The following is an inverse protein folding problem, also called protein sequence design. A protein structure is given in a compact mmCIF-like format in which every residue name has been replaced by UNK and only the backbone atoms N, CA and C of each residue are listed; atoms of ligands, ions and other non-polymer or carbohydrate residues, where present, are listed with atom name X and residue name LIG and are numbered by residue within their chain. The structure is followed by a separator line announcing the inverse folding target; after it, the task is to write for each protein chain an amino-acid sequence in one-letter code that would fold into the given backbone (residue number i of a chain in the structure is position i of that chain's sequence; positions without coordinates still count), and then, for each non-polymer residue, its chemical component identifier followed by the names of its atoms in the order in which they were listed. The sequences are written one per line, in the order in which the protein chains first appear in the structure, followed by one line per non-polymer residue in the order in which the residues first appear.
data_IF_638250225049
#
_entry.id   IF_638250225049
#
_cell.length_a   1.000
_cell.length_b   1.000
_cell.length_c   1.000
_cell.angle_alpha   90.00
_cell.angle_beta   90.00
_cell.angle_gamma   90.00
#
_symmetry.space_group_name_H-M   'P 1'
#
loop_
_entity.id
_entity.type
_entity.pdbx_description
1 polymer ?
#
# COMPACT_ATOMS: atom_id res chain seq x y z
N UNK A 1 -17.88 10.94 -6.73
CA UNK A 1 -16.98 10.85 -5.71
C UNK A 1 -15.44 10.74 -5.98
N UNK A 2 -14.76 11.08 -4.85
CA UNK A 2 -13.03 10.68 -5.35
C UNK A 2 -12.44 9.55 -4.89
N UNK A 3 -12.00 8.50 -5.61
CA UNK A 3 -11.77 7.21 -5.05
C UNK A 3 -10.29 7.55 -4.09
N UNK A 4 -9.56 6.36 -3.20
CA UNK A 4 -8.66 6.74 -2.29
C UNK A 4 -8.59 5.68 -1.32
N UNK A 5 -7.54 5.75 -0.98
CA UNK A 5 -6.85 4.37 -0.36
C UNK A 5 -7.86 3.74 0.94
N UNK A 6 -8.28 3.18 0.51
CA UNK A 6 -9.46 2.32 1.70
C UNK A 6 -9.14 2.03 3.39
N UNK A 7 -8.32 1.54 3.51
CA UNK A 7 -7.03 1.12 4.26
C UNK A 7 -6.25 2.23 5.21
N UNK A 8 -5.79 2.37 6.24
CA UNK A 8 -4.53 3.26 6.47
C UNK A 8 -3.00 2.04 6.41
N UNK A 9 -2.83 2.35 5.57
CA UNK A 9 -1.37 1.68 5.58
C UNK A 9 -0.08 2.70 5.52
N UNK A 10 0.84 1.70 6.24
CA UNK A 10 2.04 2.71 6.25
C UNK A 10 3.31 3.01 5.35
N UNK A 11 3.79 3.92 4.99
CA UNK A 11 4.42 4.49 3.85
C UNK A 11 3.72 4.98 2.62
N UNK A 12 2.28 5.42 3.55
CA UNK A 12 1.63 5.93 2.04
C UNK A 12 1.96 6.99 1.40
N UNK A 13 2.33 7.45 0.32
CA UNK A 13 2.20 8.02 -0.54
C UNK A 13 1.67 9.31 -1.16
N UNK A 14 0.42 9.26 -0.47
CA UNK A 14 -0.20 10.42 -0.65
C UNK A 14 0.07 12.13 -0.22
N UNK A 15 1.39 12.31 0.08
CA UNK A 15 2.18 13.70 0.50
C UNK A 15 2.94 13.47 -0.91
N UNK A 16 3.07 13.19 -1.32
CA UNK A 16 4.25 12.69 -2.24
C UNK A 16 3.69 12.63 -3.46
N UNK A 17 2.26 12.63 -4.04
CA UNK A 17 1.70 12.23 -5.85
C UNK A 17 2.25 13.25 -6.66
N UNK A 18 2.29 15.30 -5.57
CA UNK A 18 2.26 15.88 -6.73
C UNK A 18 4.02 15.93 -7.35
N UNK A 19 4.75 15.35 -6.34
CA UNK A 19 6.38 15.25 -7.06
C UNK A 19 6.37 13.75 -7.70
N UNK A 20 5.83 12.45 -7.49
CA UNK A 20 5.65 11.59 -8.18
C UNK A 20 5.09 11.76 -9.51
N UNK A 21 3.95 12.71 -9.74
CA UNK A 21 3.75 13.26 -11.21
C UNK A 21 4.51 13.81 -11.68
N UNK A 22 4.86 14.81 -10.93
CA UNK A 22 6.19 15.54 -11.99
C UNK A 22 7.10 15.11 -12.28
N UNK A 23 7.33 13.24 -12.20
CA UNK A 23 8.16 12.69 -12.81
C UNK A 23 7.91 11.62 -13.52
N UNK A 24 6.94 11.73 -13.78
CA UNK A 24 6.44 11.03 -15.02
C UNK A 24 6.83 10.94 -16.57
N UNK A 25 7.01 10.35 -17.40
CA UNK A 25 7.59 10.48 -18.35
C UNK A 25 6.77 12.01 -18.92
N UNK A 26 7.64 12.92 -19.82
CA UNK A 26 7.08 14.20 -19.95
C UNK A 26 6.03 14.43 -21.15
N UNK A 27 5.97 12.82 -21.80
CA UNK A 27 5.20 12.27 -22.63
C UNK A 27 3.68 11.55 -22.28
N UNK A 28 4.09 10.68 -21.13
CA UNK A 28 2.77 10.00 -20.46
C UNK A 28 1.88 10.12 -20.67
N UNK A 29 0.89 10.96 -20.85
CA UNK A 29 -0.56 11.43 -21.12
C UNK A 29 -0.98 11.16 -22.74
N UNK A 30 0.32 11.36 -23.30
CA UNK A 30 -0.15 11.10 -25.18
C UNK A 30 0.40 9.23 -25.75
N UNK A 31 0.83 8.56 -24.67
CA UNK A 31 0.99 7.10 -24.41
C UNK A 31 -0.56 6.15 -24.73
N UNK A 32 -0.82 5.73 -25.72
CA UNK A 32 -2.18 5.01 -25.91
C UNK A 32 -2.11 3.60 -25.37
N UNK A 33 -3.41 2.99 -24.73
CA UNK A 33 -3.50 2.14 -24.20
C UNK A 33 -2.37 1.55 -23.04
N UNK A 34 -2.29 2.59 -22.09
CA UNK A 34 -0.92 2.27 -21.05
C UNK A 34 -1.41 0.98 -20.02
N UNK A 35 -0.94 -0.08 -19.62
CA UNK A 35 -0.84 -0.59 -18.85
C UNK A 35 0.06 -0.18 -17.18
N UNK A 36 -1.06 0.60 -16.37
CA UNK A 36 0.23 1.04 -14.61
C UNK A 36 0.12 -0.56 -13.91
N UNK A 37 1.50 -0.71 -13.87
CA UNK A 37 1.82 -1.69 -12.55
C UNK A 37 2.07 -1.36 -11.49
N UNK A 38 1.50 -1.41 -10.41
CA UNK A 38 2.02 -1.39 -8.76
C UNK A 38 2.62 -3.06 -8.40
N UNK A 39 3.81 -3.55 -8.00
CA UNK A 39 3.99 -4.55 -7.39
C UNK A 39 3.90 -4.98 -6.27
N UNK A 40 3.95 -3.64 -5.48
CA UNK A 40 3.96 -3.47 -4.08
C UNK A 40 2.82 -2.27 -4.15
N UNK A 41 1.39 -2.97 -4.13
CA UNK A 41 0.24 -1.69 -3.80
C UNK A 41 0.03 -1.19 -2.43
N UNK A 42 0.61 -1.61 -1.57
CA UNK A 42 0.07 -1.35 -0.22
C UNK A 42 -1.37 -0.80 -0.20
N UNK A 43 -1.70 0.59 0.47
CA UNK A 43 -2.78 1.04 0.74
C UNK A 43 -3.10 1.61 -0.84
N UNK A 44 -2.35 1.45 -1.89
CA UNK A 44 -2.74 1.82 -3.56
C UNK A 44 -3.14 3.74 -2.99
N UNK A 45 -2.15 4.40 -2.76
CA UNK A 45 -2.25 5.86 -2.72
C UNK A 45 -2.29 6.36 -4.40
N UNK A 46 -0.91 5.70 -5.01
CA UNK A 46 -0.51 6.05 -5.96
C UNK A 46 -1.74 5.27 -7.02
N UNK A 47 -1.92 3.48 -7.03
CA UNK A 47 -3.17 3.11 -7.77
C UNK A 47 -4.25 4.42 -8.20
N UNK A 48 -4.48 4.55 -6.99
CA UNK A 48 -5.80 5.24 -6.93
C UNK A 48 -5.54 6.81 -7.41
N UNK A 49 -4.92 7.42 -7.59
CA UNK A 49 -4.41 8.95 -8.33
C UNK A 49 -4.30 8.59 -9.80
N UNK A 50 -3.11 7.72 -10.31
CA UNK A 50 -2.92 7.33 -11.67
C UNK A 50 -4.51 6.73 -12.27
N UNK A 51 -5.19 6.20 -11.94
CA UNK A 51 -6.15 5.63 -12.18
C UNK A 51 -7.47 6.99 -12.63
N UNK A 52 -7.57 8.27 -11.64
CA UNK A 52 -9.00 8.94 -11.63
C UNK A 52 -8.05 10.28 -12.86
N UNK A 53 -6.56 10.31 -12.74
CA UNK A 53 -6.05 11.26 -13.70
C UNK A 53 -5.44 11.51 -14.92
N UNK A 54 -4.88 10.01 -15.05
CA UNK A 54 -4.65 9.29 -16.65
C UNK A 54 -5.36 8.93 -16.98
N UNK A 55 -6.29 9.50 -18.05
CA UNK A 55 -7.51 8.55 -18.89
C UNK A 55 -6.71 7.59 -19.92
N UNK A 56 -5.26 7.57 -20.11
CA UNK A 56 -4.62 6.61 -21.21
C UNK A 56 -4.75 5.37 -20.40
N UNK A 57 -4.88 5.31 -19.25
CA UNK A 57 -4.09 4.42 -18.63
C UNK A 57 -5.83 3.28 -19.09
N UNK A 58 -5.70 2.17 -19.87
CA UNK A 58 -7.10 1.13 -20.08
C UNK A 58 -7.13 0.09 -18.77
N UNK A 59 -5.79 -0.26 -18.51
CA UNK A 59 -5.83 -1.16 -17.63
C UNK A 59 -4.64 -1.75 -16.45
N UNK A 60 -5.02 -1.55 -14.93
CA UNK A 60 -3.53 -1.73 -14.14
C UNK A 60 -3.73 -3.09 -13.93
N UNK A 61 -2.39 -3.58 -13.15
CA UNK A 61 -2.64 -4.39 -12.76
C UNK A 61 -1.18 -4.64 -11.05
N UNK A 62 -2.29 -5.11 -10.04
CA UNK A 62 -1.72 -4.72 -8.73
C UNK A 62 -0.97 -5.89 -8.13
N UNK A 63 0.19 -6.03 -7.31
CA UNK A 63 0.41 -7.38 -6.06
C UNK A 63 0.95 -6.55 -4.99
N UNK A 64 0.81 -7.68 -3.81
CA UNK A 64 1.33 -7.61 -2.49
C UNK A 64 1.40 -8.71 -2.70
N UNK A 65 2.47 -8.65 -1.55
CA UNK A 65 2.47 -10.52 -0.73
C UNK A 65 1.95 -10.47 0.29
N UNK A 66 0.88 -10.02 1.18
CA UNK A 66 0.35 -9.87 1.96
C UNK A 66 -1.09 -10.28 1.27
N UNK A 67 -1.75 -11.24 1.52
CA UNK A 67 -3.15 -12.05 1.16
C UNK A 67 -4.17 -11.39 1.69
N UNK A 68 -4.49 -10.93 2.98
CA UNK A 68 -5.55 -10.24 3.62
C UNK A 68 -5.70 -9.31 2.72
N UNK A 69 -4.31 -8.27 2.17
CA UNK A 69 -4.75 -7.19 1.64
C UNK A 69 -5.35 -7.33 0.58
N UNK A 70 -4.49 -7.83 -0.34
CA UNK A 70 -5.24 -8.40 -1.42
C UNK A 70 -6.59 -8.98 -1.87
N UNK A 71 -6.81 -9.81 -0.51
CA UNK A 71 -8.44 -10.09 -0.39
C UNK A 71 -9.48 -9.14 -0.24
N UNK A 72 -9.02 -8.00 0.60
CA UNK A 72 -9.61 -6.72 0.81
C UNK A 72 -9.84 -5.58 -0.75
N UNK A 73 -8.94 -5.68 -1.80
CA UNK A 73 -9.12 -5.35 -3.05
C UNK A 73 -10.21 -5.62 -4.00
N UNK A 74 -10.13 -7.48 -4.04
CA UNK A 74 -11.15 -8.27 -4.37
C UNK A 74 -12.46 -7.88 -3.86
N UNK A 75 -12.59 -8.38 -2.73
CA UNK A 75 -13.84 -7.98 -2.20
C UNK A 75 -14.34 -6.56 -2.19
N UNK A 76 -13.68 -5.33 -2.44
CA UNK A 76 -14.19 -4.22 -2.61
C UNK A 76 -14.13 -4.22 -4.42
N UNK A 77 -13.42 -4.77 -4.88
CA UNK A 77 -13.96 -4.86 -6.44
C UNK A 77 -15.57 -5.63 -7.07
N UNK A 78 -15.74 -6.79 -6.21
CA UNK A 78 -16.44 -7.62 -6.60
C UNK A 78 -17.83 -7.88 -6.19
N UNK A 79 -17.46 -7.35 -4.14
CA UNK A 79 -18.71 -7.41 -3.85
C UNK A 79 -18.76 -6.22 -2.47
N UNK A 80 -19.02 -4.87 -2.83
CA UNK A 80 -18.95 -3.80 -2.50
C UNK A 80 -20.02 -3.36 -1.52
N UNK A 81 -21.14 -4.08 -2.08
CA UNK A 81 -22.39 -3.70 -1.24
C UNK A 81 -22.31 -4.40 0.07
N UNK A 82 -22.02 -6.01 -0.17
CA UNK A 82 -22.05 -6.90 1.04
C UNK A 82 -21.12 -6.49 2.33
N UNK A 83 -20.05 -6.18 1.55
CA UNK A 83 -18.89 -5.53 2.45
C UNK A 83 -19.82 -4.13 3.33
N UNK A 84 -19.66 -3.04 2.41
CA UNK A 84 -20.65 -1.96 3.19
C UNK A 84 -21.83 -2.55 4.14
N UNK A 85 -23.08 -3.33 3.88
CA UNK A 85 -23.48 -4.44 4.67
C UNK A 85 -22.86 -4.57 6.26
N UNK A 86 -21.84 -5.00 5.57
CA UNK A 86 -21.09 -5.96 6.48
C UNK A 86 -20.71 -5.11 7.75
N UNK A 87 -19.83 -3.78 7.24
CA UNK A 87 -18.70 -2.81 7.76
C UNK A 87 -20.17 -2.29 8.69
N UNK A 88 -21.19 -1.76 8.24
CA UNK A 88 -22.45 -1.31 8.70
C UNK A 88 -23.02 -1.37 10.16
N UNK A 89 -23.09 -2.59 9.98
CA UNK A 89 -23.94 -3.85 11.12
C UNK A 89 -22.46 -4.18 11.97
N UNK A 90 -20.98 -4.07 11.94
CA UNK A 90 -20.25 -3.61 12.97
C UNK A 90 -19.87 -2.60 13.52
N UNK A 91 -20.08 -1.27 13.24
CA UNK A 91 -19.94 0.06 12.96
C UNK A 91 -21.38 0.05 14.14
N UNK A 92 -21.97 -0.08 14.12
CA UNK A 92 -23.73 -0.06 14.89
C UNK A 92 -23.37 -0.50 16.27
N UNK A 93 -22.58 -2.14 15.84
CA UNK A 93 -22.40 -2.64 17.31
C UNK A 93 -21.58 -1.82 17.83
N UNK A 94 -20.00 -1.63 17.24
CA UNK A 94 -19.17 -0.98 18.14
C UNK A 94 -19.75 0.54 18.81
N UNK A 95 -20.77 1.64 18.47
CA UNK A 95 -21.00 2.91 18.22
C UNK A 95 -21.92 2.64 19.11
N UNK A 96 -22.53 1.56 19.54
CA UNK A 96 -23.54 0.93 20.84
C UNK A 96 -22.85 0.66 22.14
N UNK A 97 -21.60 0.42 22.27
CA UNK A 97 -20.84 0.13 23.04
C UNK A 97 -20.39 1.41 24.02
N UNK A 98 -20.68 1.56 25.18
CA UNK A 98 -20.50 3.57 25.88
C UNK A 98 -19.35 3.09 26.65
N UNK A 99 -18.63 2.71 26.89
CA UNK A 99 -17.66 2.25 27.55
C UNK A 99 -16.30 2.20 26.99
N UNK A 100 -15.08 2.51 27.31
CA UNK A 100 -13.76 2.01 26.70
C UNK A 100 -13.42 0.66 27.07
N UNK A 101 -13.96 0.11 28.05
CA UNK A 101 -13.62 -1.44 28.36
C UNK A 101 -14.34 -2.27 27.37
N UNK A 102 -15.58 -1.87 27.53
CA UNK A 102 -16.50 -2.36 26.03
C UNK A 102 -16.29 -2.64 25.08
N UNK A 103 -15.66 -1.40 24.53
CA UNK A 103 -14.72 -1.54 22.89
C UNK A 103 -13.59 -2.02 23.23
N UNK A 104 -12.94 -1.91 24.00
CA UNK A 104 -11.89 -2.78 24.05
C UNK A 104 -12.28 -4.42 24.14
N UNK A 105 -12.89 -5.12 24.59
CA UNK A 105 -13.20 -6.15 24.74
C UNK A 105 -14.21 -6.73 23.29
N UNK A 106 -14.75 -6.10 22.93
CA UNK A 106 -15.15 -6.12 21.20
C UNK A 106 -13.76 -6.43 20.12
N UNK A 107 -13.27 -5.10 20.51
CA UNK A 107 -12.16 -5.08 19.68
C UNK A 107 -11.47 -6.63 19.89
N UNK A 108 -11.23 -6.95 21.13
CA UNK A 108 -10.38 -8.65 21.41
C UNK A 108 -11.12 -9.65 20.77
N UNK A 109 -12.31 -9.77 20.67
CA UNK A 109 -13.23 -10.47 19.99
C UNK A 109 -12.96 -10.76 18.68
N UNK A 110 -13.13 -9.50 17.97
CA UNK A 110 -13.05 -9.59 16.57
C UNK A 110 -11.42 -9.80 16.32
N UNK A 111 -10.51 -9.57 16.35
CA UNK A 111 -9.03 -9.79 16.81
C UNK A 111 -8.71 -11.01 16.56
N UNK A 112 -9.59 -12.13 17.70
CA UNK A 112 -9.51 -13.16 18.17
C UNK A 112 -10.16 -13.77 16.65
N UNK A 113 -11.23 -13.75 16.39
CA UNK A 113 -12.08 -14.50 14.83
C UNK A 113 -10.89 -13.52 13.79
N UNK A 114 -10.56 -12.54 13.67
CA UNK A 114 -9.59 -12.52 12.37
C UNK A 114 -8.32 -13.33 12.56
N UNK A 115 -7.88 -14.17 13.80
CA UNK A 115 -6.50 -14.86 13.88
C UNK A 115 -6.89 -16.00 13.82
N UNK A 116 -8.39 -16.39 13.63
CA UNK A 116 -8.74 -17.72 12.94
C UNK A 116 -7.90 -18.07 11.65
N UNK A 117 -7.75 -17.19 10.68
CA UNK A 117 -7.56 -17.75 9.45
C UNK A 117 -8.59 -18.46 8.63
N UNK A 118 -9.88 -18.55 8.94
CA UNK A 118 -10.63 -19.68 8.47
C UNK A 118 -12.21 -18.52 8.04
N UNK A 119 -11.69 -17.66 7.46
CA UNK A 119 -12.83 -16.51 7.68
C UNK A 119 -13.26 -16.81 6.08
N UNK A 120 -14.45 -16.66 5.44
CA UNK A 120 -14.82 -16.50 4.16
C UNK A 120 -14.21 -14.86 4.13
N UNK A 121 -14.05 -14.26 2.43
CA UNK A 121 -13.59 -13.50 1.96
C UNK A 121 -14.32 -11.79 2.48
N UNK A 122 -15.62 -12.20 2.41
CA UNK A 122 -16.35 -10.75 3.31
C UNK A 122 -16.35 -10.65 4.65
N UNK A 123 -16.06 -11.60 5.61
CA UNK A 123 -15.63 -11.13 6.95
C UNK A 123 -14.67 -11.41 7.34
N UNK A 124 -13.51 -12.07 6.63
CA UNK A 124 -11.98 -11.73 6.42
C UNK A 124 -12.09 -9.70 6.46
N UNK A 125 -12.51 -9.56 5.23
CA UNK A 125 -12.47 -7.85 4.86
C UNK A 125 -12.90 -7.08 5.62
N UNK A 126 -14.11 -7.24 5.89
CA UNK A 126 -14.55 -6.61 7.52
C UNK A 126 -14.09 -6.25 8.89
N UNK A 127 -13.51 -7.87 8.92
CA UNK A 127 -12.86 -7.88 10.29
C UNK A 127 -11.46 -6.88 9.79
N UNK A 128 -10.56 -7.10 8.96
CA UNK A 128 -9.27 -6.61 8.73
C UNK A 128 -9.85 -4.72 8.23
N UNK A 129 -10.50 -4.60 8.03
CA UNK A 129 -11.02 -2.17 7.91
C UNK A 129 -11.31 -2.67 9.36
N UNK A 130 -12.26 -3.24 10.38
CA UNK A 130 -12.89 -2.83 11.47
C UNK A 130 -11.44 -2.60 12.96
N UNK A 131 -10.29 -3.75 12.23
CA UNK A 131 -9.33 -4.03 13.23
C UNK A 131 -8.66 -2.57 12.68
N UNK A 132 -7.99 -2.17 11.30
CA UNK A 132 -7.17 -1.06 10.74
C UNK A 132 -8.02 0.28 11.40
N UNK A 133 -8.89 0.59 11.59
CA UNK A 133 -9.90 1.54 11.51
C UNK A 133 -10.19 1.94 13.95
N UNK A 134 -9.70 0.56 14.10
CA UNK A 134 -10.11 0.76 15.56
C UNK A 134 -8.83 0.54 16.44
N UNK A 135 -7.65 0.11 15.45
CA UNK A 135 -6.48 -0.33 16.11
C UNK A 135 -5.61 0.97 16.85
N UNK A 136 -4.32 0.94 17.20
CA UNK A 136 -3.69 1.80 17.62
C UNK A 136 -2.61 2.26 16.46
N UNK A 137 -2.94 3.23 15.84
CA UNK A 137 -2.65 4.61 14.74
C UNK A 137 -2.85 3.84 13.29
N UNK A 138 -3.91 2.40 13.31
CA UNK A 138 -4.29 2.34 12.03
C UNK A 138 -3.26 1.12 11.73
N UNK A 139 -1.95 0.95 12.18
CA UNK A 139 -1.29 -0.09 11.66
C UNK A 139 -1.71 -1.31 11.25
N UNK A 140 -1.11 -1.96 10.41
CA UNK A 140 -0.85 -3.34 10.56
C UNK A 140 0.16 -3.81 10.61
N UNK A 141 -0.02 -4.99 11.14
CA UNK A 141 1.42 -5.80 12.32
C UNK A 141 0.84 -7.39 12.53
N UNK A 142 1.64 -7.71 12.60
CA UNK A 142 1.67 -9.97 13.01
C UNK A 142 2.40 -9.97 13.51
N UNK A 143 2.70 -10.78 14.23
CA UNK A 143 3.82 -11.97 15.08
C UNK A 143 4.05 -12.77 13.99
N UNK A 144 5.79 -13.62 14.53
CA UNK A 144 6.16 -14.49 13.90
C UNK A 144 5.19 -15.39 13.24
N UNK A 145 4.20 -15.75 14.34
CA UNK A 145 3.01 -16.97 14.23
C UNK A 145 1.98 -15.96 12.84
N UNK A 146 2.45 -15.39 12.10
CA UNK A 146 1.31 -14.77 11.15
C UNK A 146 -0.22 -14.11 11.44
N UNK A 147 -0.04 -13.70 12.99
CA UNK A 147 -1.60 -13.44 13.72
C UNK A 147 -1.02 -11.67 14.02
N UNK A 148 -2.47 -11.23 13.97
CA UNK A 148 -2.39 -9.64 14.00
C UNK A 148 -2.40 -9.40 15.73
N UNK A 149 -1.55 -8.08 15.48
CA UNK A 149 -1.11 -8.11 17.39
C UNK A 149 -1.20 -6.42 17.43
N UNK A 150 -1.41 -5.55 17.03
CA UNK A 150 -1.36 -4.37 17.41
C UNK A 150 -2.76 -4.10 18.37
N UNK A 151 -2.22 -3.34 19.31
CA UNK A 151 -3.37 -2.87 20.38
C UNK A 151 -4.35 -2.33 19.90
N UNK A 152 -5.39 -2.19 20.88
CA UNK A 152 -6.81 -1.28 20.80
C UNK A 152 -6.08 0.03 20.85
N UNK A 153 -6.61 0.71 19.95
CA UNK A 153 -6.77 2.57 19.92
C UNK A 153 -7.54 3.29 20.19
N UNK A 154 -8.25 2.98 20.97
CA UNK A 154 -9.44 3.42 22.26
C UNK A 154 -10.22 4.76 21.25
N UNK A 155 -10.16 4.91 19.67
CA UNK A 155 -11.07 5.49 19.21
C UNK A 155 -12.71 5.17 19.73
N UNK A 156 -13.48 6.31 19.84
CA UNK A 156 -15.03 7.04 20.30
C UNK A 156 -15.50 6.03 18.96
N UNK A 157 -15.31 6.95 17.96
CA UNK A 157 -16.14 6.57 16.93
C UNK A 157 -15.38 6.99 15.47
N UNK A 158 -15.05 5.79 15.20
CA UNK A 158 -13.98 5.98 14.30
C UNK A 158 -14.19 5.76 13.41
N UNK A 159 -14.47 6.01 11.73
CA UNK A 159 -15.35 5.85 10.61
C UNK A 159 -14.87 4.73 10.30
N UNK A 160 -15.98 3.43 10.45
CA UNK A 160 -14.98 1.82 10.24
C UNK A 160 -15.96 1.93 8.51
N UNK A 161 -17.52 1.90 8.41
CA UNK A 161 -17.90 2.03 7.30
C UNK A 161 -18.03 3.39 6.52
N UNK A 162 -16.54 3.74 5.46
CA UNK A 162 -16.75 4.85 4.50
C UNK A 162 -17.37 3.90 3.06
N UNK A 163 -19.14 4.02 3.09
CA UNK A 163 -19.75 3.51 1.86
C UNK A 163 -19.52 3.90 0.45
N UNK A 164 -19.38 5.31 0.46
CA UNK A 164 -18.62 6.40 -0.14
C UNK A 164 -17.32 6.19 -0.66
N UNK A 165 -16.46 5.65 0.40
CA UNK A 165 -15.49 5.60 -0.85
C UNK A 165 -15.13 3.94 -1.40
N UNK A 166 -16.01 2.96 -0.53
CA UNK A 166 -15.61 1.32 -0.87
C UNK A 166 -16.37 1.58 -2.68
N UNK A 167 -17.53 1.97 -2.66
CA UNK A 167 -18.35 2.20 -4.15
C UNK A 167 -17.21 3.13 -5.22
N UNK A 168 -16.88 4.17 -4.89
CA UNK A 168 -15.76 4.98 -6.04
C UNK A 168 -14.57 3.97 -6.12
N UNK A 169 -13.92 3.13 -4.96
CA UNK A 169 -13.12 2.59 -5.50
C UNK A 169 -13.60 1.21 -6.09
N UNK A 170 -14.66 0.15 -6.11
CA UNK A 170 -14.89 -0.44 -6.54
C UNK A 170 -15.02 -0.27 -7.91
N UNK A 171 -15.30 1.01 -8.71
CA UNK A 171 -15.84 1.87 -9.89
C UNK A 171 -14.33 0.96 -10.22
N UNK A 172 -13.24 2.02 -9.86
CA UNK A 172 -12.16 2.00 -10.71
C UNK A 172 -11.17 0.39 -10.84
N UNK A 173 -11.68 -0.16 -9.71
CA UNK A 173 -10.74 -1.25 -9.69
C UNK A 173 -11.33 -1.99 -10.80
N UNK A 174 -12.56 -2.13 -11.23
CA UNK A 174 -12.99 -2.73 -12.68
C UNK A 174 -12.10 -3.17 -13.40
N UNK A 175 -11.41 -2.40 -13.50
CA UNK A 175 -10.05 -2.18 -15.00
C UNK A 175 -8.93 -2.57 -14.33
N UNK A 176 -8.83 -3.31 -12.85
CA UNK A 176 -7.59 -3.88 -12.03
C UNK A 176 -7.59 -4.99 -12.13
N UNK A 177 -6.59 -5.74 -12.27
CA UNK A 177 -6.09 -7.15 -12.09
C UNK A 177 -5.25 -7.28 -10.89
N UNK A 178 -5.92 -8.01 -10.13
CA UNK A 178 -5.18 -8.22 -8.44
C UNK A 178 -4.55 -9.84 -8.14
N UNK A 179 -3.17 -9.48 -7.95
CA UNK A 179 -2.20 -10.21 -7.75
C UNK A 179 -2.04 -10.81 -6.32
N UNK A 180 -1.66 -11.72 -6.08
CA UNK A 180 -1.04 -11.80 -4.26
C UNK A 180 0.08 -12.47 -4.51
N UNK A 181 1.37 -12.67 -4.08
CA UNK A 181 2.59 -13.41 -3.76
C UNK A 181 3.68 -12.01 -4.52
N UNK A 182 4.77 -13.19 -4.85
CA UNK A 182 5.89 -12.50 -5.65
C UNK A 182 5.85 -11.65 -6.31
N UNK A 183 6.34 -10.42 -6.24
CA UNK A 183 5.97 -9.16 -6.99
C UNK A 183 6.98 -9.15 -8.67
N UNK A 184 7.71 -10.59 -8.88
CA UNK A 184 8.62 -10.30 -10.25
C UNK A 184 7.49 -11.13 -10.84
N UNK A 185 5.96 -11.86 -10.48
CA UNK A 185 5.34 -12.44 -11.63
C UNK A 185 4.64 -11.64 -12.44
N UNK A 186 4.41 -9.79 -11.98
CA UNK A 186 4.02 -9.09 -12.48
C UNK A 186 4.08 -8.45 -14.34
N UNK A 187 5.40 -8.74 -14.30
CA UNK A 187 6.00 -8.80 -15.56
C UNK A 187 5.39 -9.72 -16.82
N UNK A 188 5.07 -10.74 -16.27
CA UNK A 188 4.00 -11.42 -17.21
C UNK A 188 2.64 -10.82 -17.50
N UNK A 189 2.19 -9.91 -17.14
CA UNK A 189 1.02 -9.36 -16.98
C UNK A 189 1.11 -7.58 -17.71
N UNK A 190 2.64 -7.92 -17.85
CA UNK A 190 3.06 -5.93 -18.60
C UNK A 190 2.37 -6.75 -20.59
N UNK A 191 2.01 -5.46 -21.23
CA UNK A 191 1.57 -5.47 -22.72
C UNK A 191 1.63 -3.89 -22.94
N UNK A 192 2.26 -4.31 -24.23
CA UNK A 192 2.60 -2.54 -24.95
C UNK A 192 3.17 -1.57 -24.06
N UNK A 193 2.50 -0.65 -23.96
CA UNK A 193 3.11 0.92 -23.14
C UNK A 193 2.89 0.23 -21.61
N UNK A 194 3.69 -0.53 -20.98
CA UNK A 194 3.42 -0.65 -19.57
C UNK A 194 4.09 0.51 -18.45
N UNK A 195 3.91 0.66 -17.56
CA UNK A 195 4.60 1.61 -17.14
C UNK A 195 4.64 1.20 -15.12
N UNK A 196 5.63 1.04 -14.68
CA UNK A 196 5.97 0.11 -13.17
C UNK A 196 6.07 1.08 -12.50
N UNK A 197 5.30 1.54 -11.58
CA UNK A 197 5.72 2.03 -10.00
C UNK A 197 5.81 0.91 -8.45
N UNK A 198 7.16 1.48 -8.08
CA UNK A 198 7.74 0.24 -7.15
C UNK A 198 7.88 1.27 -5.82
N UNK A 199 7.22 0.78 -4.89
CA UNK A 199 6.83 1.31 -3.63
C UNK A 199 7.36 -0.15 -2.27
N UNK A 200 8.68 -0.45 -3.07
CA UNK A 200 8.40 -1.82 -1.92
C UNK A 200 9.01 -1.14 -0.56
N UNK A 201 9.29 -2.13 0.26
CA UNK A 201 9.48 -2.02 2.02
C UNK A 201 10.91 -1.34 1.72
N UNK A 202 10.66 0.01 2.66
CA UNK A 202 11.87 0.46 2.66
C UNK A 202 13.11 0.11 3.03
N UNK A 203 14.27 0.45 2.73
CA UNK A 203 16.09 -0.04 3.34
C UNK A 203 15.97 1.00 4.76
N UNK A 204 16.26 0.31 5.99
CA UNK A 204 16.32 1.21 7.51
C UNK A 204 17.81 2.34 7.07
N UNK A 205 17.31 3.35 7.36
CA UNK A 205 18.49 4.50 7.06
C UNK A 205 19.67 4.37 8.36
N UNK A 206 19.39 3.53 9.38
CA UNK A 206 20.74 3.55 10.41
C UNK A 206 19.91 1.51 11.07
N UNK A 207 21.48 1.36 11.23
CA UNK A 207 21.34 0.09 11.76
C UNK A 207 20.29 0.10 13.16
N UNK A 208 20.28 1.19 13.88
CA UNK A 208 19.07 1.28 14.76
C UNK A 208 17.87 1.27 14.68
N UNK A 209 17.42 1.56 13.04
CA UNK A 209 15.67 1.72 12.84
C UNK A 209 14.98 0.71 12.26
N UNK A 210 16.35 -0.53 12.51
CA UNK A 210 15.59 -1.93 11.93
C UNK A 210 14.64 -2.52 13.00
N UNK A 211 13.71 -1.90 14.08
CA UNK A 211 13.40 -2.14 15.11
C UNK A 211 11.52 -2.68 13.90
N UNK A 212 11.81 -2.47 12.92
CA UNK A 212 10.40 -2.96 11.85
C UNK A 212 10.63 -4.17 11.61
N UNK A 213 11.52 -4.93 11.46
CA UNK A 213 11.22 -6.47 11.83
C UNK A 213 10.07 -7.61 12.41
N UNK A 214 9.40 -7.18 11.53
CA UNK A 214 7.47 -7.57 12.13
C UNK A 214 7.06 -8.85 10.86
N UNK A 215 8.05 -8.50 9.09
CA UNK A 215 7.65 -9.41 8.49
C UNK A 215 8.66 -10.50 8.45
N UNK A 216 8.22 -11.78 8.07
CA UNK A 216 8.64 -12.95 8.50
C UNK A 216 10.01 -12.87 7.48
N UNK A 217 10.06 -12.27 6.21
CA UNK A 217 11.29 -12.37 5.84
C UNK A 217 11.53 -10.56 5.74
N UNK A 218 12.59 -9.63 6.45
CA UNK A 218 13.09 -8.39 6.54
C UNK A 218 13.51 -8.59 4.65
N UNK A 219 13.18 -7.29 4.12
CA UNK A 219 13.73 -6.83 3.05
C UNK A 219 15.42 -6.02 2.60
N UNK A 220 15.88 -6.79 2.84
CA UNK A 220 17.32 -6.61 3.61
C UNK A 220 17.93 -6.38 1.95
N UNK A 221 19.33 -6.22 2.41
CA UNK A 221 19.90 -5.61 1.13
C UNK A 221 20.22 -6.63 -0.20
N UNK A 222 20.12 -8.36 0.01
CA UNK A 222 20.20 -8.78 -0.84
C UNK A 222 18.76 -8.57 -1.56
N UNK A 223 17.55 -8.59 -0.86
CA UNK A 223 16.35 -8.11 -1.58
C UNK A 223 16.16 -7.00 -2.39
N UNK A 224 16.81 -5.98 -1.67
CA UNK A 224 17.02 -4.72 -2.71
C UNK A 224 17.76 -4.96 -3.67
N UNK A 225 18.91 -5.95 -4.34
CA UNK A 225 19.52 -5.98 -5.33
C UNK A 225 18.43 -7.27 -5.94
N UNK A 226 18.16 -7.78 -5.57
CA UNK A 226 16.92 -8.78 -6.24
C UNK A 226 16.28 -7.81 -7.08
N UNK A 227 15.51 -6.95 -6.58
CA UNK A 227 14.22 -5.88 -6.85
C UNK A 227 15.06 -5.18 -7.78
N UNK A 228 16.52 -4.52 -7.93
CA UNK A 228 17.30 -4.28 -9.17
C UNK A 228 17.47 -4.66 -10.34
N UNK A 229 17.70 -6.21 -9.78
CA UNK A 229 17.59 -7.35 -11.15
C UNK A 229 16.53 -7.55 -11.90
N UNK A 230 15.31 -7.58 -11.16
CA UNK A 230 13.71 -7.24 -11.66
C UNK A 230 13.65 -5.82 -12.28
N UNK A 231 13.92 -4.82 -11.82
CA UNK A 231 14.33 -3.68 -12.49
C UNK A 231 15.06 -3.73 -13.84
N UNK A 232 15.71 -4.33 -13.98
CA UNK A 232 16.84 -4.81 -15.16
C UNK A 232 16.03 -5.17 -16.10
N UNK A 233 15.28 -6.41 -16.06
CA UNK A 233 14.26 -7.33 -16.73
C UNK A 233 13.28 -6.43 -17.02
N UNK A 234 12.80 -5.49 -16.55
CA UNK A 234 11.16 -4.54 -16.19
C UNK A 234 12.02 -3.87 -17.91
N UNK A 235 13.38 -2.99 -17.73
CA UNK A 235 13.74 -2.76 -19.15
C UNK A 235 14.07 -2.75 -19.72
N UNK A 236 14.80 -4.18 -19.38
CA UNK A 236 14.89 -5.09 -20.87
C UNK A 236 13.53 -5.41 -21.82
N UNK A 237 12.86 -5.66 -21.17
CA UNK A 237 11.68 -5.69 -21.84
C UNK A 237 11.15 -4.64 -22.27
N UNK A 238 11.71 -3.70 -22.54
CA UNK A 238 11.01 -2.64 -23.18
C UNK A 238 10.30 -1.59 -22.23
N UNK A 239 9.79 -1.58 -20.67
CA UNK A 239 9.00 -0.91 -20.24
C UNK A 239 9.51 0.04 -19.27
N UNK A 240 8.75 0.95 -18.96
CA UNK A 240 8.98 2.08 -18.20
C UNK A 240 9.06 1.95 -16.71
N UNK A 241 9.99 2.26 -15.61
CA UNK A 241 9.56 2.70 -14.02
C UNK A 241 9.71 3.24 -13.31
N UNK A 242 9.62 4.18 -12.39
CA UNK A 242 9.96 4.79 -11.39
C UNK A 242 9.47 3.85 -9.93
N UNK A 243 10.94 3.65 -9.33
CA UNK A 243 10.81 3.21 -7.82
C UNK A 243 11.36 4.07 -7.07
N UNK A 244 10.25 4.44 -6.07
CA UNK A 244 10.78 5.02 -4.65
C UNK A 244 11.02 4.18 -3.74
N UNK A 245 11.99 4.82 -2.43
CA UNK A 245 13.14 4.24 -1.51
C UNK A 245 13.64 5.45 -0.70
N UNK A 246 13.89 4.80 0.62
CA UNK A 246 15.08 5.75 1.56
C UNK A 246 16.11 6.35 0.99
N UNK A 247 16.29 7.47 0.83
CA UNK A 247 17.56 8.01 1.12
C UNK A 247 18.32 8.07 2.06
N UNK A 248 19.07 6.51 1.83
CA UNK A 248 20.09 6.29 2.64
C UNK A 248 21.47 7.02 2.78
N UNK A 249 21.79 7.43 3.60
CA UNK A 249 23.64 8.32 4.04
C UNK A 249 24.67 7.43 3.59
N UNK A 250 24.50 6.34 3.10
CA UNK A 250 25.78 5.43 2.52
C UNK A 250 25.40 5.44 0.70
N UNK A 251 26.15 4.83 0.13
CA UNK A 251 26.30 4.97 -1.47
C UNK A 251 25.47 3.48 -1.64
N UNK A 252 24.60 2.81 -0.80
CA UNK A 252 24.27 1.52 -1.80
C UNK A 252 23.05 1.75 -2.85
N UNK A 253 22.48 2.78 -2.55
CA UNK A 253 21.17 3.12 -3.96
C UNK A 253 21.75 3.70 -5.00
N UNK A 254 23.03 4.38 -4.64
CA UNK A 254 23.64 5.46 -5.92
C UNK A 254 24.45 4.35 -6.72
N UNK A 255 25.48 3.37 -5.83
CA UNK A 255 26.05 2.36 -6.93
C UNK A 255 25.23 1.56 -7.26
N UNK A 256 24.19 0.53 -6.58
CA UNK A 256 23.07 0.00 -7.24
C UNK A 256 23.15 0.87 -8.37
N UNK A 257 21.95 1.62 -8.74
CA UNK A 257 20.95 1.88 -9.53
C UNK A 257 22.11 2.97 -10.20
N UNK A 258 23.46 3.07 -10.14
CA UNK A 258 24.13 4.39 -11.32
C UNK A 258 23.62 4.35 -12.18
N UNK A 259 23.42 3.14 -13.28
CA UNK A 259 22.63 3.25 -14.84
C UNK A 259 21.70 3.43 -14.84
N UNK A 260 21.04 4.60 -14.10
CA UNK A 260 19.68 4.86 -13.74
C UNK A 260 19.41 6.68 -14.01
N UNK A 261 18.67 7.00 -13.57
CA UNK A 261 18.26 8.36 -13.15
C UNK A 261 17.97 8.31 -11.80
N UNK A 262 18.39 9.03 -10.89
CA UNK A 262 18.24 9.10 -9.52
C UNK A 262 18.20 10.38 -9.09
N UNK A 263 17.02 10.75 -7.91
CA UNK A 263 16.79 11.93 -7.84
C UNK A 263 16.55 12.02 -6.59
N UNK A 264 16.29 12.85 -5.59
CA UNK A 264 15.62 13.06 -4.09
C UNK A 264 14.73 14.17 -3.84
N UNK A 265 13.60 13.37 -3.47
CA UNK A 265 12.75 14.43 -3.43
C UNK A 265 12.54 14.47 -1.68
N UNK A 266 11.70 15.54 -1.44
CA UNK A 266 11.76 16.13 0.09
C UNK A 266 10.32 15.28 0.67
N UNK A 267 9.96 14.70 1.35
CA UNK A 267 9.80 13.70 2.10
C UNK A 267 8.64 14.48 4.08
N UNK A 268 7.82 15.00 4.10
CA UNK A 268 7.46 15.44 4.96
C UNK A 268 7.15 13.91 6.47
N UNK A 269 7.49 13.92 7.18
CA UNK A 269 7.34 13.35 8.18
C UNK A 269 6.50 13.14 9.23
N UNK A 270 5.06 12.93 9.18
CA UNK A 270 4.22 13.12 9.79
C UNK A 270 3.74 12.49 11.27
N UNK A 271 4.88 11.22 11.13
CA UNK A 271 4.94 10.78 12.51
C UNK A 271 6.56 10.57 13.32
N UNK A 272 6.49 11.30 13.96
CA UNK A 272 7.92 11.21 14.81
C UNK A 272 6.95 11.28 16.28
N UNK A 273 7.30 10.01 17.40
CA UNK A 273 6.73 10.18 18.59
C UNK A 273 7.58 11.66 19.13
N UNK A 274 9.15 12.52 18.61
CA UNK A 274 9.51 13.35 18.91
C UNK A 274 8.74 14.60 18.03
N UNK A 275 8.53 15.41 18.45
CA UNK A 275 8.08 17.07 17.81
C UNK A 275 10.01 17.47 16.72
N UNK A 276 10.86 17.51 18.20
CA UNK A 276 12.02 18.05 17.45
C UNK A 276 12.84 17.04 16.57
N UNK A 277 12.10 16.32 16.32
CA UNK A 277 13.25 15.45 15.18
C UNK A 277 11.41 15.09 14.04
N UNK A 278 10.85 16.30 13.64
CA UNK A 278 10.30 16.29 12.53
C UNK A 278 10.87 17.41 11.59
N UNK A 279 11.74 15.85 11.07
CA UNK A 279 12.83 17.18 9.73
C UNK A 279 12.60 16.97 8.47
N UNK A 280 12.55 17.29 7.73
CA UNK A 280 12.24 16.83 6.16
C UNK A 280 13.25 15.69 5.79
N UNK A 281 12.93 14.91 5.39
CA UNK A 281 13.93 13.60 4.80
C UNK A 281 13.66 13.83 3.26
N UNK A 282 14.62 13.01 2.60
CA UNK A 282 15.13 13.13 0.96
C UNK A 282 14.43 11.59 1.10
N UNK A 283 14.05 11.47 -0.37
CA UNK A 283 13.55 9.65 -0.81
C UNK A 283 14.31 10.32 -1.98
N UNK A 284 14.45 8.50 -2.58
CA UNK A 284 15.16 8.44 -3.68
C UNK A 284 13.75 8.07 -4.62
N UNK A 285 13.93 8.67 -5.85
CA UNK A 285 13.33 8.50 -7.31
C UNK A 285 14.04 8.07 -8.13
N UNK A 286 14.39 6.34 -8.22
CA UNK A 286 14.94 6.07 -9.61
C UNK A 286 14.02 5.76 -10.18
N UNK A 287 14.63 6.09 -11.67
CA UNK A 287 13.82 5.98 -12.96
C UNK A 287 14.57 5.97 -14.34
N UNK A 288 13.91 4.51 -15.21
CA UNK A 288 14.90 3.93 -16.36
C UNK A 288 14.52 5.01 -17.45
N UNK A 289 13.86 6.56 -17.62
CA UNK A 289 13.65 7.76 -18.73
C UNK A 289 13.84 9.13 -18.02
N UNK A 290 13.90 9.84 -18.85
CA UNK A 290 14.66 11.28 -18.46
C UNK A 290 13.25 12.10 -18.44
#
# INVERSE_FOLDING_TARGET
MKAKPFVKWVGGKTQLIDQLEAMLPADFDQWENVTYIEPFVGGGAMLFYMLQTHSNIQSAIINDINEDLTTCYKVVKQSPQLLVNSLSEIQKEYYSLRSEDSRKQYYMIMRAEFNTKALDPIRNTTLFFFLNRTCFNGLYRVNKSGLFNVPFGRYETPTICDANTIFADSELLQKVEILTGDYTQTLNYARGNSFFYFDPPYRPLNATSSFNDYTKEAFNDLAQKRLKGFCDDVQAAGHHFMLSNSDCQDKFFDDLYMQYQIERVWASRSINANPNKRGKLTELLIRNYM
#
